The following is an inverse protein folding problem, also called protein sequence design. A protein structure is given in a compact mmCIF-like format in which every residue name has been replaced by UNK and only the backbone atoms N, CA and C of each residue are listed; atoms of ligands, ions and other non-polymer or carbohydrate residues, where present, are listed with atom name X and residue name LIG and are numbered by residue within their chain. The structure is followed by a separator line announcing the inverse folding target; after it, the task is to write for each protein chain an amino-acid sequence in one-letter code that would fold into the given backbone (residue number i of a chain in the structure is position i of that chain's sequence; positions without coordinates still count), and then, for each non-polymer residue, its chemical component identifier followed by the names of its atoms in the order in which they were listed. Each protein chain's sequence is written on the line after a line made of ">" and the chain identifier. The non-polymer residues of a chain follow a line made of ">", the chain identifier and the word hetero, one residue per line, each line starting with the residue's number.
data_IF_660494670225
#
_entry.id   IF_660494670225
#
_cell.length_a   1.000
_cell.length_b   1.000
_cell.length_c   1.000
_cell.angle_alpha   90.00
_cell.angle_beta   90.00
_cell.angle_gamma   90.00
#
_symmetry.space_group_name_H-M   'P 1'
#
loop_
_entity.id
_entity.type
_entity.pdbx_description
1 polymer ?
#
# COMPACT_ATOMS: atom_id res chain seq x y z
N UNK A 1 -2.59 14.00 -8.81
CA UNK A 1 -2.16 12.81 -7.93
C UNK A 1 -0.92 13.33 -6.60
N UNK A 2 0.08 14.37 -7.15
CA UNK A 2 1.35 13.91 -6.41
C UNK A 2 1.50 14.98 -5.02
N UNK A 3 0.10 15.53 -5.03
CA UNK A 3 -0.09 16.20 -3.42
C UNK A 3 -0.31 14.80 -2.58
N UNK A 4 -1.37 14.08 -3.27
CA UNK A 4 -2.16 13.24 -1.91
C UNK A 4 -0.78 12.15 -2.12
N UNK A 5 0.12 11.81 -3.04
CA UNK A 5 1.10 10.86 -2.78
C UNK A 5 2.32 11.05 -1.96
N UNK A 6 2.33 12.49 -1.90
CA UNK A 6 3.68 13.64 -0.89
C UNK A 6 2.83 13.08 0.89
N UNK A 7 1.20 13.47 0.60
CA UNK A 7 0.52 13.57 1.65
C UNK A 7 0.53 11.90 2.68
N UNK A 8 0.35 11.30 1.55
CA UNK A 8 0.10 9.88 2.20
C UNK A 8 1.09 9.55 2.99
N UNK A 9 2.45 9.39 1.76
CA UNK A 9 3.97 9.27 2.22
C UNK A 9 4.72 9.39 3.55
N UNK A 10 4.28 10.87 3.67
CA UNK A 10 4.62 11.57 4.79
C UNK A 10 4.00 11.24 6.24
N UNK A 11 2.51 10.95 6.04
CA UNK A 11 1.61 10.59 7.21
C UNK A 11 1.94 9.20 7.67
N UNK A 12 2.36 8.38 6.55
CA UNK A 12 2.77 7.05 6.79
C UNK A 12 4.19 7.08 7.78
N UNK A 13 5.16 7.90 6.87
CA UNK A 13 6.50 7.67 7.79
C UNK A 13 6.17 7.84 9.16
N UNK A 14 5.58 9.41 9.64
CA UNK A 14 5.23 9.35 10.87
C UNK A 14 4.72 8.43 11.45
N UNK A 15 3.73 7.61 11.34
CA UNK A 15 3.10 6.26 11.81
C UNK A 15 4.17 5.10 11.81
N UNK A 16 5.07 4.81 11.24
CA UNK A 16 5.61 3.76 10.86
C UNK A 16 7.62 3.96 11.32
N UNK A 17 7.75 4.45 12.06
CA UNK A 17 9.24 4.19 12.56
C UNK A 17 10.39 4.37 11.73
N UNK A 18 11.35 4.92 11.26
CA UNK A 18 12.22 3.97 10.40
C UNK A 18 12.06 3.94 9.07
N UNK A 19 10.81 4.07 8.93
CA UNK A 19 10.29 3.81 7.09
C UNK A 19 10.69 5.27 6.54
N UNK A 20 11.41 4.60 5.60
CA UNK A 20 12.09 5.48 4.67
C UNK A 20 11.87 5.32 3.01
N UNK A 21 11.71 5.89 1.88
CA UNK A 21 11.83 5.77 0.50
C UNK A 21 13.59 5.49 -0.13
N UNK A 22 13.12 4.65 -0.63
CA UNK A 22 14.39 4.04 -0.95
C UNK A 22 14.33 3.89 -2.40
N UNK A 23 15.96 3.63 -3.32
CA UNK A 23 15.94 4.23 -4.70
C UNK A 23 15.76 2.96 -5.72
N UNK A 24 16.22 1.46 -5.00
CA UNK A 24 15.90 0.48 -5.75
C UNK A 24 14.74 -0.45 -5.02
N UNK A 25 14.48 -1.42 -5.74
CA UNK A 25 13.32 -2.63 -5.76
C UNK A 25 14.47 -3.38 -4.30
N UNK A 26 15.71 -3.90 -4.83
CA UNK A 26 16.43 -4.59 -4.33
C UNK A 26 16.84 -3.87 -2.31
N UNK A 27 16.89 -2.96 -2.43
CA UNK A 27 16.93 -1.90 -1.24
C UNK A 27 15.44 -1.77 -0.20
N UNK A 28 14.35 -2.17 -0.48
CA UNK A 28 13.19 -1.83 0.02
C UNK A 28 12.70 -3.59 0.48
N UNK A 29 12.24 -3.71 1.76
CA UNK A 29 11.68 -4.34 2.34
C UNK A 29 10.07 -4.64 2.51
N UNK A 30 9.67 -3.85 1.38
CA UNK A 30 8.25 -3.90 0.93
C UNK A 30 7.91 -2.73 -0.35
N UNK A 31 7.00 -2.48 -0.72
CA UNK A 31 6.12 -1.70 -2.32
C UNK A 31 4.91 -1.54 -1.54
N UNK A 32 5.20 0.04 -1.46
CA UNK A 32 4.37 1.28 -1.58
C UNK A 32 3.41 1.32 -3.36
N UNK A 33 2.46 0.85 -3.70
CA UNK A 33 2.03 1.64 -4.65
C UNK A 33 0.45 1.77 -4.78
N UNK A 34 0.79 3.02 -4.86
CA UNK A 34 -0.70 4.58 -4.85
C UNK A 34 -0.86 4.80 -6.06
N UNK A 35 -2.06 4.42 -6.44
CA UNK A 35 -2.86 4.43 -8.13
C UNK A 35 -4.42 4.93 -8.25
N UNK A 36 -4.93 6.16 -9.11
CA UNK A 36 -6.18 5.91 -9.18
C UNK A 36 -6.73 4.85 -9.59
N UNK A 37 -8.24 4.76 -9.49
CA UNK A 37 -9.57 4.09 -10.05
C UNK A 37 -9.44 4.79 -11.38
N UNK A 38 -9.02 4.74 -12.30
CA UNK A 38 -9.34 5.46 -13.72
C UNK A 38 -9.83 4.82 -14.96
N UNK A 39 -10.37 3.25 -14.43
CA UNK A 39 -10.82 2.62 -15.52
C UNK A 39 -12.33 1.76 -14.32
N UNK A 40 -12.07 0.56 -14.32
CA UNK A 40 -12.84 -0.07 -13.53
C UNK A 40 -11.71 -0.61 -12.29
N UNK A 41 -12.46 -0.98 -11.21
CA UNK A 41 -11.17 -1.10 -10.05
C UNK A 41 -10.70 -2.42 -10.05
N UNK A 42 -11.25 -3.54 -11.00
CA UNK A 42 -10.81 -4.74 -10.85
C UNK A 42 -9.41 -4.73 -12.01
N UNK A 43 -9.87 -4.11 -13.12
CA UNK A 43 -8.81 -3.93 -14.26
C UNK A 43 -7.86 -3.08 -13.85
N UNK A 44 -7.54 -1.45 -12.95
CA UNK A 44 -6.68 -0.96 -12.79
C UNK A 44 -6.31 -1.74 -11.24
N UNK A 45 -6.79 -2.63 -10.28
CA UNK A 45 -6.06 -3.50 -9.59
C UNK A 45 -4.85 -4.73 -10.06
N UNK A 46 -5.77 -5.13 -11.10
CA UNK A 46 -4.94 -6.64 -12.04
C UNK A 46 -4.08 -5.58 -12.49
N UNK A 47 -3.51 -4.71 -13.05
CA UNK A 47 -2.63 -3.62 -13.68
C UNK A 47 -1.45 -3.38 -12.30
N UNK A 48 -1.96 -2.71 -11.47
CA UNK A 48 -1.32 -2.77 -10.56
C UNK A 48 -0.36 -3.57 -9.65
N UNK A 49 -1.06 -4.61 -9.27
CA UNK A 49 -0.58 -6.30 -9.38
C UNK A 49 0.79 -6.68 -10.48
N UNK A 50 0.30 -6.67 -11.57
CA UNK A 50 1.11 -6.87 -12.42
C UNK A 50 2.54 -6.20 -12.15
N UNK A 51 2.07 -5.14 -12.60
CA UNK A 51 3.56 -3.88 -12.28
C UNK A 51 4.34 -4.34 -10.88
N UNK A 52 3.57 -4.95 -9.71
CA UNK A 52 4.52 -5.33 -8.60
C UNK A 52 5.21 -6.37 -9.10
N UNK A 53 4.14 -7.23 -9.76
CA UNK A 53 4.93 -8.99 -9.68
C UNK A 53 6.31 -8.63 -10.76
N UNK A 54 5.64 -7.94 -11.48
CA UNK A 54 7.22 -8.10 -12.98
C UNK A 54 8.38 -7.45 -12.10
N UNK A 55 8.31 -6.49 -11.08
CA UNK A 55 9.39 -5.26 -10.39
C UNK A 55 9.62 -5.87 -9.50
N UNK A 56 9.26 -6.43 -8.21
CA UNK A 56 9.38 -6.99 -7.11
C UNK A 56 9.09 -8.31 -6.51
N UNK A 57 8.87 -9.13 -7.69
CA UNK A 57 8.85 -10.65 -7.23
C UNK A 57 8.15 -11.05 -6.07
N UNK A 58 8.43 -11.43 -5.01
CA UNK A 58 7.79 -11.81 -3.80
C UNK A 58 7.65 -11.05 -2.81
N UNK A 59 8.20 -9.96 -2.78
CA UNK A 59 8.33 -8.46 -1.95
C UNK A 59 7.02 -8.67 -1.54
N UNK A 60 6.86 -8.19 -0.05
CA UNK A 60 5.45 -7.88 0.47
C UNK A 60 5.03 -5.95 -0.54
N UNK A 61 3.87 -6.18 -0.74
CA UNK A 61 3.15 -4.59 -1.45
C UNK A 61 1.79 -4.08 -0.68
N UNK A 62 1.91 -3.30 -0.69
CA UNK A 62 0.64 -2.37 0.23
C UNK A 62 0.29 -1.44 -1.27
N UNK A 63 -0.97 -1.63 -1.87
CA UNK A 63 -1.77 -0.96 -2.92
C UNK A 63 -2.62 -0.27 -2.51
N UNK A 64 -2.21 1.17 -2.32
CA UNK A 64 -2.97 2.15 -2.32
C UNK A 64 -4.18 2.83 -3.28
N UNK A 65 -5.26 2.12 -3.36
CA UNK A 65 -6.25 2.27 -4.26
C UNK A 65 -6.98 3.40 -4.25
N UNK A 66 -6.65 4.71 -4.89
CA UNK A 66 -7.43 5.88 -4.87
C UNK A 66 -8.73 5.77 -5.94
N UNK A 67 -9.79 6.21 -5.32
CA UNK A 67 -11.15 6.15 -6.21
C UNK A 67 -11.31 7.44 -5.91
N UNK A 68 -11.23 8.27 -7.60
CA UNK A 68 -11.81 9.55 -7.43
C UNK A 68 -13.15 9.57 -7.00
N UNK A 69 -13.53 10.56 -6.28
CA UNK A 69 -14.97 11.25 -5.49
C UNK A 69 -14.75 12.78 -4.74
N UNK A 70 -16.16 13.13 -5.39
CA UNK A 70 -16.57 13.92 -4.55
C UNK A 70 -17.42 14.15 -3.42
N UNK A 71 -17.42 12.65 -2.63
CA UNK A 71 -18.16 12.20 -1.86
C UNK A 71 -16.99 11.66 -0.61
N UNK A 72 -17.05 12.11 0.14
CA UNK A 72 -15.72 11.28 0.53
C UNK A 72 -16.18 10.12 1.38
N UNK A 73 -17.68 9.68 1.89
CA UNK A 73 -18.38 8.62 2.41
C UNK A 73 -18.96 7.96 1.26
N UNK A 74 -18.84 8.12 0.08
CA UNK A 74 -19.14 7.52 -0.95
C UNK A 74 -18.77 5.43 -0.52
N UNK A 75 -20.06 4.50 -0.73
CA UNK A 75 -19.90 3.57 -0.77
C UNK A 75 -18.80 2.97 -1.73
N UNK A 76 -17.53 2.11 -1.17
CA UNK A 76 -16.71 1.70 -1.86
C UNK A 76 -16.37 -0.03 -1.52
N UNK A 77 -16.46 -0.85 -2.58
CA UNK A 77 -16.35 -2.39 -2.02
C UNK A 77 -14.59 -2.28 -1.83
N UNK A 78 -14.74 -3.34 -0.94
CA UNK A 78 -12.86 -3.54 -0.18
C UNK A 78 -12.39 -4.19 -1.45
N UNK A 79 -11.29 -3.85 -1.97
CA UNK A 79 -10.55 -3.97 -3.28
C UNK A 79 -9.28 -4.99 -2.24
N UNK A 80 -9.23 -5.58 -1.52
CA UNK A 80 -8.72 -6.55 -1.07
C UNK A 80 -9.80 -7.89 -1.69
N UNK A 81 -10.82 -7.73 -1.93
CA UNK A 81 -11.78 -8.74 -2.78
C UNK A 81 -11.04 -9.30 -3.92
N UNK A 82 -10.32 -8.25 -4.55
CA UNK A 82 -9.75 -8.39 -6.18
C UNK A 82 -8.34 -8.56 -5.78
N UNK A 83 -7.50 -8.80 -4.94
CA UNK A 83 -6.08 -9.63 -4.57
C UNK A 83 -6.29 -10.58 -5.04
N UNK A 84 -5.56 -11.36 -5.66
CA UNK A 84 -4.65 -12.39 -6.13
C UNK A 84 -3.29 -13.16 -5.74
N UNK A 85 -2.91 -11.81 -5.54
CA UNK A 85 -1.05 -11.87 -5.44
C UNK A 85 -0.85 -12.06 -3.55
N UNK A 86 0.26 -13.52 -3.64
CA UNK A 86 0.58 -13.79 -2.10
C UNK A 86 1.46 -11.81 -1.72
N UNK A 87 1.29 -11.95 -0.12
CA UNK A 87 2.13 -10.79 0.10
C UNK A 87 1.44 -9.87 0.06
N UNK A 88 0.70 -9.51 -1.03
CA UNK A 88 -0.68 -8.48 -1.05
C UNK A 88 -1.41 -7.68 -0.37
N UNK A 89 -1.65 -6.50 0.17
CA UNK A 89 -2.54 -6.19 1.08
C UNK A 89 -2.82 -4.55 0.30
N UNK A 90 -4.38 -4.43 0.05
CA UNK A 90 -5.19 -3.30 -0.45
C UNK A 90 -5.54 -2.36 0.60
N UNK A 91 -5.29 -0.99 0.43
CA UNK A 91 -5.96 0.23 1.30
C UNK A 91 -6.49 0.68 0.22
N UNK A 92 -8.18 1.32 0.65
CA UNK A 92 -8.93 2.10 -0.26
C UNK A 92 -9.31 3.20 0.30
N UNK A 93 -8.13 4.34 -0.41
CA UNK A 93 -8.57 5.62 -0.25
C UNK A 93 -9.47 6.86 -1.41
N UNK A 94 -10.14 7.49 -0.80
CA UNK A 94 -10.97 8.53 -1.39
C UNK A 94 -9.64 10.00 -2.13
N UNK A 95 -10.26 10.36 -3.18
CA UNK A 95 -9.08 11.21 -4.39
C UNK A 95 -9.75 12.61 -4.68
N UNK A 96 -9.82 13.63 -4.38
CA UNK A 96 -10.49 15.03 -4.89
C UNK A 96 -9.39 15.93 -4.74
N UNK A 97 -9.08 16.23 -6.21
CA UNK A 97 -7.75 17.04 -5.86
C UNK A 97 -7.88 18.47 -5.40
N UNK A 98 -9.28 18.89 -4.73
CA UNK A 98 -10.02 19.70 -4.15
C UNK A 98 -9.74 20.10 -2.83
N UNK A 99 -9.50 18.91 -2.15
CA UNK A 99 -9.16 18.52 -1.07
C UNK A 99 -8.37 18.22 -0.10
N UNK A 100 -7.76 18.12 1.53
CA UNK A 100 -6.96 17.67 1.84
C UNK A 100 -7.31 16.03 1.96
N UNK A 101 -6.13 15.69 1.92
CA UNK A 101 -6.12 13.91 2.21
C UNK A 101 -6.16 13.63 3.78
N UNK A 102 -5.48 14.76 4.30
CA UNK A 102 -6.21 13.95 6.43
C UNK A 102 -7.13 14.93 6.41
N UNK A 103 -8.16 15.21 5.50
CA UNK A 103 -9.69 15.44 6.30
C UNK A 103 -10.87 14.75 6.22
N UNK A 104 -10.58 13.10 5.57
CA UNK A 104 -11.10 12.19 5.16
C UNK A 104 -11.14 11.10 6.52
N UNK A 105 -12.02 10.94 6.99
CA UNK A 105 -11.99 9.60 8.14
C UNK A 105 -11.71 8.25 7.20
N UNK A 106 -11.84 8.20 6.14
CA UNK A 106 -11.51 6.89 5.22
C UNK A 106 -10.40 6.86 5.04
N UNK A 107 -9.51 7.87 4.52
CA UNK A 107 -8.14 8.20 4.17
C UNK A 107 -7.07 8.09 5.60
N UNK A 108 -7.99 8.67 6.54
CA UNK A 108 -7.30 7.99 8.05
C UNK A 108 -6.99 6.45 8.52
N UNK A 109 -8.71 6.23 8.34
CA UNK A 109 -8.10 4.35 8.48
C UNK A 109 -7.07 3.88 7.64
N UNK A 110 -7.52 4.25 6.45
CA UNK A 110 -6.43 3.36 5.56
C UNK A 110 -5.16 3.67 5.89
N UNK A 111 -4.77 4.90 5.96
CA UNK A 111 -3.63 5.13 6.57
C UNK A 111 -2.92 4.43 7.89
N UNK A 112 -3.59 4.31 8.90
CA UNK A 112 -3.60 3.75 10.02
C UNK A 112 -4.00 1.77 9.50
N UNK A 113 -4.23 1.44 8.69
CA UNK A 113 -4.40 -0.20 8.36
C UNK A 113 -2.94 -0.48 7.71
N UNK A 114 -2.90 0.83 6.85
CA UNK A 114 -1.16 0.43 6.04
C UNK A 114 -0.30 0.46 6.74
N UNK A 115 0.00 1.52 8.21
CA UNK A 115 0.75 1.41 9.32
C UNK A 115 1.00 0.51 9.87
N UNK A 116 -0.48 -0.31 10.19
CA UNK A 116 -0.69 -1.61 11.22
C UNK A 116 -0.12 -2.59 10.12
N UNK A 117 -0.26 -3.04 8.62
CA UNK A 117 0.10 -3.88 7.63
C UNK A 117 1.37 -3.93 8.39
N UNK A 118 2.31 -2.62 7.47
CA UNK A 118 3.68 -2.61 7.70
C UNK A 118 4.42 -3.06 8.52
N UNK A 119 4.24 -2.39 9.86
CA UNK A 119 5.01 -2.89 10.86
C UNK A 119 4.77 -4.16 11.37
N UNK A 120 3.39 -5.00 11.02
CA UNK A 120 3.59 -6.15 11.46
C UNK A 120 4.28 -6.92 10.52
N UNK A 121 4.67 -6.65 9.72
CA UNK A 121 5.58 -7.52 8.37
C UNK A 121 7.31 -6.81 8.76
N UNK A 122 7.22 -6.10 8.95
CA UNK A 122 8.37 -5.59 9.35
C UNK A 122 8.86 -6.43 10.70
N UNK A 123 7.91 -6.48 11.34
CA UNK A 123 8.45 -7.16 12.40
C UNK A 123 8.51 -8.68 12.51
N UNK A 124 8.09 -9.18 11.41
CA UNK A 124 8.32 -10.63 11.16
C UNK A 124 9.47 -10.89 10.37
N UNK A 125 9.86 -9.96 9.46
CA UNK A 125 10.81 -10.04 8.70
C UNK A 125 12.00 -10.08 9.93
N UNK A 126 12.08 -9.17 10.52
CA UNK A 126 13.27 -8.97 11.75
C UNK A 126 13.04 -10.15 12.81
N UNK A 127 11.83 -11.16 12.93
CA UNK A 127 12.44 -12.50 13.59
C UNK A 127 12.87 -13.19 12.79
N UNK A 128 12.48 -13.49 11.33
CA UNK A 128 12.58 -14.38 10.49
C UNK A 128 13.56 -13.97 9.05
N UNK A 129 15.12 -13.53 9.97
CA UNK A 129 15.93 -12.78 9.05
C UNK A 129 15.96 -13.67 7.84
N UNK A 130 16.31 -13.06 6.37
CA UNK A 130 16.38 -14.10 5.08
C UNK A 130 17.57 -14.58 5.11
N UNK A 131 18.03 -15.81 5.71
CA UNK A 131 18.90 -16.47 5.68
C UNK A 131 19.66 -17.51 7.10
N UNK A 132 18.34 -17.62 7.60
CA UNK A 132 18.05 -19.13 8.59
C UNK A 132 17.80 -20.42 7.65
N UNK A 133 18.48 -20.65 6.29
CA UNK A 133 18.85 -22.04 6.05
C UNK A 133 18.30 -23.12 7.62
N UNK A 134 17.17 -23.86 7.77
CA UNK A 134 17.08 -24.85 8.60
C UNK A 134 18.20 -26.03 7.67
N UNK A 135 19.12 -25.39 8.71
CA UNK A 135 20.73 -26.68 8.29
C UNK A 135 20.12 -27.82 9.65
N UNK A 136 19.80 -28.99 9.08
CA UNK A 136 19.63 -29.97 9.69
C UNK A 136 17.98 -30.73 9.76
N UNK A 137 17.42 -31.59 9.40
CA UNK A 137 17.93 -33.42 9.94
C UNK A 137 17.43 -33.68 8.34
#
# INVERSE_FOLDING_TARGET
>A
MDKFTADFNSSLQKQVRGLKKVHSIDECEFILHLFPIASRAGTDIDAAIRTVDQGAGSKPAVLGVLFPTNDPDKSIQDSNNSINRENTFAVDCVFNEDRDFMKCKRNKESLQKAAAHITSKLKAINKNPPGLKKENL
#
